data_IF_462197939982
#
_entry.id   IF_462197939982
#
_cell.length_a   1.000
_cell.length_b   1.000
_cell.length_c   1.000
_cell.angle_alpha   90.00
_cell.angle_beta   90.00
_cell.angle_gamma   90.00
#
_symmetry.space_group_name_H-M   'P 1'
#
loop_
_entity.id
_entity.type
_entity.pdbx_description
1 polymer ?
#
# COMPACT_ATOMS: atom_id res chain seq x y z
N UNK A 1 -16.42 11.81 -0.30
CA UNK A 1 -15.54 11.37 -1.15
C UNK A 1 -14.53 10.17 -0.22
N UNK A 2 -14.28 8.80 -0.12
CA UNK A 2 -13.74 7.92 0.76
C UNK A 2 -12.46 7.26 0.11
N UNK A 3 -11.30 7.37 1.22
CA UNK A 3 -10.03 6.43 0.51
C UNK A 3 -10.15 4.98 0.81
N UNK A 4 -9.66 3.95 0.35
CA UNK A 4 -9.70 2.66 1.16
C UNK A 4 -8.29 2.44 0.79
N UNK A 5 -7.45 2.64 1.32
CA UNK A 5 -5.87 2.09 1.50
C UNK A 5 -5.89 0.39 1.62
N UNK A 6 -4.97 0.36 1.22
CA UNK A 6 -4.67 -1.48 1.02
C UNK A 6 -3.23 -1.34 2.22
N UNK A 7 -2.14 -2.71 2.37
CA UNK A 7 -1.09 -2.96 2.84
C UNK A 7 -0.54 -1.59 3.19
N UNK A 8 -0.30 -0.54 3.94
CA UNK A 8 0.87 0.65 3.89
C UNK A 8 2.27 0.60 5.01
N UNK A 9 3.31 0.73 4.23
CA UNK A 9 4.10 0.42 5.40
C UNK A 9 4.49 1.89 5.90
N UNK A 10 3.51 1.56 7.56
CA UNK A 10 3.68 2.83 8.01
C UNK A 10 4.08 2.62 9.81
N UNK A 11 3.88 3.22 10.64
CA UNK A 11 4.55 3.30 12.27
C UNK A 11 3.40 2.13 12.74
N UNK A 12 2.09 1.91 12.32
CA UNK A 12 1.53 0.88 12.82
C UNK A 12 2.05 -0.49 12.44
N UNK A 13 2.13 -0.99 11.53
CA UNK A 13 2.73 -1.85 11.14
C UNK A 13 3.83 -2.89 11.96
N UNK A 14 4.56 -1.79 12.91
CA UNK A 14 5.33 -2.21 14.23
C UNK A 14 5.26 -2.45 15.55
N UNK A 15 3.35 -2.22 15.15
CA UNK A 15 2.63 -2.74 16.64
C UNK A 15 2.29 -4.05 16.66
N UNK A 16 2.26 -4.99 15.78
CA UNK A 16 1.63 -5.65 15.78
C UNK A 16 2.85 -7.36 16.45
N UNK A 17 1.87 -7.97 16.90
CA UNK A 17 2.58 -9.32 17.23
C UNK A 17 2.24 -10.66 17.18
N UNK A 18 2.91 -11.53 17.47
CA UNK A 18 2.98 -12.88 17.60
C UNK A 18 2.52 -13.63 16.23
N UNK A 19 1.49 -14.24 15.76
CA UNK A 19 1.56 -14.97 14.65
C UNK A 19 1.69 -14.04 13.24
N UNK A 20 0.55 -12.56 13.35
CA UNK A 20 0.35 -11.83 12.74
C UNK A 20 1.79 -10.84 11.73
N UNK A 21 2.90 -10.79 13.07
CA UNK A 21 4.05 -10.13 12.91
C UNK A 21 4.99 -10.69 11.53
N UNK A 22 4.85 -12.31 12.05
CA UNK A 22 5.42 -13.21 10.77
C UNK A 22 4.95 -13.22 9.34
N UNK A 23 3.94 -12.53 9.60
CA UNK A 23 2.95 -12.35 8.38
C UNK A 23 3.32 -11.09 7.47
N UNK A 24 3.08 -10.04 7.77
CA UNK A 24 3.63 -8.59 7.54
C UNK A 24 4.51 -8.57 6.20
N UNK A 25 6.05 -9.52 6.25
CA UNK A 25 7.01 -9.18 5.35
C UNK A 25 6.40 -9.99 3.79
N UNK A 26 5.31 -10.81 4.32
CA UNK A 26 4.83 -11.83 3.15
C UNK A 26 3.18 -11.00 2.31
N UNK A 27 3.14 -9.62 2.94
CA UNK A 27 1.55 -9.10 2.26
C UNK A 27 1.63 -8.85 0.90
N UNK A 28 3.41 -8.06 0.27
CA UNK A 28 3.72 -7.71 -0.56
C UNK A 28 3.27 -9.02 -1.79
N UNK A 29 3.26 -10.08 -1.46
CA UNK A 29 3.24 -11.53 -2.75
C UNK A 29 1.49 -11.22 -2.83
N UNK A 30 0.40 -10.93 -2.16
CA UNK A 30 -1.16 -10.66 -2.38
C UNK A 30 -1.44 -9.05 -3.48
N UNK A 31 -0.29 -8.53 -3.15
CA UNK A 31 -0.48 -7.31 -4.15
C UNK A 31 0.25 -7.45 -5.47
N UNK A 32 -1.27 -6.81 -6.71
CA UNK A 32 -0.38 -7.55 -7.87
C UNK A 32 0.96 -6.83 -8.33
N UNK A 33 0.75 -5.33 -7.52
CA UNK A 33 2.16 -4.23 -7.66
C UNK A 33 3.32 -4.87 -7.16
N UNK A 34 3.35 -6.42 -6.71
CA UNK A 34 4.59 -6.56 -5.57
C UNK A 34 5.09 -5.82 -4.60
N UNK A 35 4.31 -4.73 -3.87
CA UNK A 35 4.93 -4.25 -3.17
C UNK A 35 3.60 -3.57 -2.06
N UNK A 36 4.07 -3.03 -0.80
CA UNK A 36 3.22 -2.32 0.04
C UNK A 36 3.31 -1.00 -0.32
N UNK A 37 2.23 -0.49 -0.42
CA UNK A 37 2.35 1.26 -0.40
C UNK A 37 3.02 2.13 0.47
N UNK A 38 3.05 3.18 0.46
CA UNK A 38 3.39 4.47 1.18
C UNK A 38 2.13 5.08 1.53
N UNK A 39 2.86 5.64 2.90
CA UNK A 39 1.61 6.69 2.87
C UNK A 39 1.46 8.04 2.45
N UNK A 40 2.56 8.31 1.28
CA UNK A 40 1.84 9.46 0.63
C UNK A 40 1.83 9.27 -0.76
N UNK A 41 2.01 7.66 -1.08
CA UNK A 41 0.77 7.37 -2.28
C UNK A 41 -0.58 7.82 -1.37
N UNK A 42 -1.12 7.46 -0.13
CA UNK A 42 -1.95 7.43 0.30
C UNK A 42 -2.53 9.12 -0.06
N UNK A 43 -1.50 9.72 0.36
CA UNK A 43 -1.52 11.34 1.17
C UNK A 43 -2.09 11.87 -0.59
N UNK A 44 -1.67 11.67 -1.66
CA UNK A 44 -0.97 12.34 -3.18
C UNK A 44 -2.83 11.72 -3.53
N UNK A 45 -3.31 10.93 -3.08
CA UNK A 45 -4.83 10.67 -4.03
C UNK A 45 -5.94 11.50 -3.13
N UNK A 46 -5.51 11.77 -1.41
CA UNK A 46 -6.32 13.03 -0.92
C UNK A 46 -5.94 14.03 -1.01
N UNK A 47 -4.58 14.89 -1.39
CA UNK A 47 -4.39 15.76 -1.96
C UNK A 47 -5.16 16.17 -3.77
N UNK A 48 -5.17 15.04 -4.38
CA UNK A 48 -6.20 15.22 -5.86
C UNK A 48 -7.47 15.34 -5.40
N UNK A 49 -8.35 14.41 -4.63
CA UNK A 49 -9.38 14.74 -3.57
C UNK A 49 -10.21 15.91 -3.41
N UNK A 50 -9.19 16.76 -2.65
CA UNK A 50 -9.33 18.04 -2.01
C UNK A 50 -8.80 18.98 -3.21
N UNK A 51 -8.16 18.96 -4.33
CA UNK A 51 -7.86 19.76 -5.11
C UNK A 51 -9.05 20.15 -5.89
N UNK A 52 -9.08 21.42 -6.70
CA UNK A 52 -9.99 21.76 -7.72
C UNK A 52 -9.95 20.97 -8.90
N UNK A 53 -9.43 20.09 -9.24
CA UNK A 53 -9.40 19.08 -10.71
C UNK A 53 -9.99 18.06 -9.80
N UNK A 54 -10.74 17.73 -8.32
CA UNK A 54 -11.71 16.46 -8.25
C UNK A 54 -13.40 17.14 -8.40
N UNK A 55 -13.59 18.62 -8.60
CA UNK A 55 -14.44 19.33 -8.50
C UNK A 55 -16.25 18.33 -9.06
N UNK A 56 -15.77 17.77 -9.52
CA UNK A 56 -16.99 16.38 -9.98
C UNK A 56 -16.97 15.13 -9.67
N UNK A 57 -16.08 15.33 -8.33
CA UNK A 57 -15.91 13.48 -8.35
C UNK A 57 -16.67 13.67 -6.84
N UNK A 58 -17.68 13.41 -6.22
CA UNK A 58 -18.50 12.94 -5.36
C UNK A 58 -18.91 11.25 -5.21
N UNK A 59 -19.26 11.17 -4.06
CA UNK A 59 -20.23 10.20 -3.37
C UNK A 59 -19.22 8.82 -3.74
N UNK A 60 -17.82 8.79 -4.23
CA UNK A 60 -17.43 7.94 -4.45
C UNK A 60 -16.31 6.95 -3.51
N UNK A 61 -15.91 6.02 -3.41
CA UNK A 61 -14.96 5.24 -2.56
C UNK A 61 -13.81 5.11 -3.58
N UNK A 62 -12.38 5.73 -3.74
CA UNK A 62 -11.12 5.42 -3.95
C UNK A 62 -9.86 4.00 -3.99
N UNK A 63 -9.82 3.60 -3.90
CA UNK A 63 -8.86 2.32 -3.71
C UNK A 63 -7.54 2.63 -3.75
N UNK A 64 -6.43 2.44 -3.01
CA UNK A 64 -5.19 2.67 -3.31
C UNK A 64 -4.43 1.58 -2.40
N UNK A 65 -4.58 0.40 -3.21
CA UNK A 65 -4.17 -0.82 -2.58
C UNK A 65 -3.19 -1.64 -3.78
N UNK A 66 -2.95 -0.77 -4.74
CA UNK A 66 -1.91 -1.73 -5.92
C UNK A 66 -3.02 -2.79 -6.24
N UNK A 67 -3.96 -2.97 -6.14
CA UNK A 67 -4.98 -3.41 -7.07
C UNK A 67 -5.53 -5.06 -5.92
N UNK A 68 -4.89 -5.04 -4.96
CA UNK A 68 -4.62 -6.06 -3.63
C UNK A 68 -6.07 -6.69 -3.60
N UNK A 69 -6.99 -5.60 -3.62
CA UNK A 69 -8.75 -6.37 -3.88
C UNK A 69 -9.23 -6.93 -4.91
N UNK A 70 -8.54 -6.84 -5.95
CA UNK A 70 -8.83 -7.63 -7.21
C UNK A 70 -8.35 -8.89 -7.67
N UNK A 71 -7.48 -9.28 -6.22
CA UNK A 71 -6.94 -10.92 -6.03
C UNK A 71 -8.35 -11.66 -6.06
N UNK A 72 -8.00 -12.88 -6.43
CA UNK A 72 -8.97 -14.09 -5.79
C UNK A 72 -8.45 -15.18 -5.29
N UNK A 73 -9.21 -15.46 -4.52
CA UNK A 73 -8.40 -16.88 -3.94
C UNK A 73 -8.12 -17.88 -4.78
N UNK A 74 -9.37 -18.15 -5.71
CA UNK A 74 -9.43 -19.27 -6.24
C UNK A 74 -8.06 -19.52 -7.57
N UNK A 75 -7.15 -18.02 -7.79
CA UNK A 75 -6.44 -17.85 -8.49
C UNK A 75 -4.74 -17.49 -8.09
N UNK A 76 -4.34 -17.96 -7.84
CA UNK A 76 -2.87 -17.25 -7.03
C UNK A 76 -2.47 -16.41 -7.81
N UNK A 77 -1.84 -14.88 -6.94
CA UNK A 77 -1.26 -14.38 -8.55
C UNK A 77 0.27 -14.86 -8.61
N UNK A 78 0.22 -14.76 -10.13
CA UNK A 78 1.77 -15.10 -10.31
C UNK A 78 2.93 -14.27 -9.88
N UNK A 79 4.13 -14.97 -9.76
CA UNK A 79 5.42 -14.47 -9.55
C UNK A 79 5.66 -12.85 -10.01
N UNK A 80 5.07 -11.76 -10.07
CA UNK A 80 5.71 -11.03 -10.44
C UNK A 80 7.41 -10.14 -10.60
N UNK A 81 7.36 -9.55 -11.37
CA UNK A 81 9.42 -8.66 -11.36
C UNK A 81 8.94 -7.90 -10.36
N UNK A 82 9.79 -7.39 -9.11
CA UNK A 82 9.68 -7.04 -8.09
C UNK A 82 10.43 -5.19 -8.70
N UNK A 83 10.05 -3.88 -8.47
CA UNK A 83 10.36 -3.21 -9.27
C UNK A 83 9.76 -2.31 -10.15
N UNK A 84 8.91 -3.27 -10.95
CA UNK A 84 8.37 -2.28 -11.74
C UNK A 84 7.62 -1.32 -11.74
N UNK A 85 6.83 -1.12 -10.00
CA UNK A 85 6.50 -0.06 -9.90
C UNK A 85 7.22 0.47 -8.96
N UNK A 86 7.74 1.95 -8.87
CA UNK A 86 7.93 2.65 -7.33
C UNK A 86 7.44 3.23 -6.89
N UNK A 87 7.91 3.16 -5.32
CA UNK A 87 6.94 3.86 -4.54
C UNK A 87 7.29 5.32 -4.71
N UNK A 88 6.64 6.17 -4.28
CA UNK A 88 6.11 7.30 -4.25
C UNK A 88 6.41 7.87 -2.51
N UNK A 89 7.74 8.65 -2.46
CA UNK A 89 7.48 9.29 -1.05
C UNK A 89 8.20 10.73 -0.86
N UNK A 90 6.70 11.18 -0.64
CA UNK A 90 6.92 12.88 -0.56
C UNK A 90 7.29 13.24 0.86
N UNK A 91 7.29 12.34 1.85
CA UNK A 91 7.64 12.84 3.39
C UNK A 91 8.84 12.52 4.17
N UNK A 92 9.43 13.94 4.04
CA UNK A 92 10.93 13.87 4.61
C UNK A 92 11.07 12.99 6.31
N UNK A 93 10.40 12.59 6.81
CA UNK A 93 10.12 11.77 7.97
C UNK A 93 9.31 10.49 7.95
N UNK A 94 8.87 10.00 6.86
CA UNK A 94 8.78 8.42 6.55
C UNK A 94 9.83 7.64 6.91
N UNK A 95 9.79 6.73 7.11
CA UNK A 95 10.79 5.52 7.28
C UNK A 95 10.03 3.71 6.95
N UNK A 96 11.16 2.96 6.70
CA UNK A 96 10.33 1.71 6.59
C UNK A 96 9.92 1.26 7.82
N UNK A 97 9.16 0.65 8.03
CA UNK A 97 8.92 -0.11 9.80
C UNK A 97 9.54 -1.22 9.89
N UNK A 98 10.32 -1.71 11.32
CA UNK A 98 11.45 -2.41 11.32
C UNK A 98 10.93 -3.65 11.08
N UNK A 99 9.50 -4.02 10.79
CA UNK A 99 9.05 -5.07 10.38
C UNK A 99 9.28 -5.41 9.06
N UNK A 100 9.50 -4.30 8.30
CA UNK A 100 9.64 -4.66 6.60
C UNK A 100 11.74 -4.58 6.76
N UNK A 101 12.08 -4.19 7.21
CA UNK A 101 13.35 -3.80 7.23
C UNK A 101 14.20 -5.18 6.75
N UNK A 102 13.91 -6.86 7.31
CA UNK A 102 15.18 -7.52 7.03
C UNK A 102 14.84 -8.41 5.30
N UNK A 103 14.42 -7.83 4.45
CA UNK A 103 14.39 -8.02 3.13
C UNK A 103 15.33 -8.21 2.06
N UNK A 104 16.12 -6.97 2.66
CA UNK A 104 17.44 -6.91 1.42
C UNK A 104 18.27 -7.65 1.59
N UNK A 105 18.55 -8.91 0.94
CA UNK A 105 20.22 -9.44 0.70
C UNK A 105 19.16 -10.63 -0.66
#
# INVERSE_FOLDING_TARGET
>A
NAVAPGWIASSGMDTYEGAFKAVIPTLREHVPLKRIGSESEVAAAIVFLLSPGAAFVSGNTIRIDGAASQGSRAFPLFKGKPGQSRAYNGFHRAYLPDVLKDQED
#
